data_IF_363675392954
#
_entry.id   IF_363675392954
#
_cell.length_a   1.000
_cell.length_b   1.000
_cell.length_c   1.000
_cell.angle_alpha   90.00
_cell.angle_beta   90.00
_cell.angle_gamma   90.00
#
_symmetry.space_group_name_H-M   'P 1'
#
loop_
_entity.id
_entity.type
_entity.pdbx_description
1 polymer ?
#
# COMPACT_ATOMS: atom_id res chain seq x y z
N UNK A 1 -6.68 -10.31 36.75
CA UNK A 1 -7.11 -8.75 36.82
C UNK A 1 -6.13 -7.68 35.25
N UNK A 2 -5.66 -8.15 34.91
CA UNK A 2 -4.85 -7.72 33.63
C UNK A 2 -6.01 -7.75 32.63
N UNK A 3 -6.35 -9.63 31.95
CA UNK A 3 -7.39 -9.39 30.97
C UNK A 3 -8.64 -8.53 31.37
N UNK A 4 -9.29 -8.44 32.36
CA UNK A 4 -10.25 -7.73 32.12
C UNK A 4 -10.04 -6.11 31.98
N UNK A 5 -9.08 -5.66 32.22
CA UNK A 5 -8.91 -4.44 31.85
C UNK A 5 -8.21 -4.13 30.20
N UNK A 6 -7.52 -5.34 29.45
CA UNK A 6 -7.55 -5.51 28.39
C UNK A 6 -9.24 -5.21 27.18
N UNK A 7 -9.57 -6.49 27.78
CA UNK A 7 -10.99 -6.52 27.41
C UNK A 7 -11.92 -5.18 27.18
N UNK A 8 -11.65 -4.01 28.63
CA UNK A 8 -12.23 -2.90 28.77
C UNK A 8 -12.19 -1.98 27.89
N UNK A 9 -11.13 -1.92 27.69
CA UNK A 9 -10.44 -0.82 26.87
C UNK A 9 -10.47 -1.16 25.39
N UNK A 10 -10.24 -2.42 24.84
CA UNK A 10 -11.16 -2.89 23.97
C UNK A 10 -12.39 -2.42 23.00
N UNK A 11 -13.24 -2.70 24.20
CA UNK A 11 -14.70 -2.45 24.58
C UNK A 11 -15.02 -1.00 23.87
N UNK A 12 -14.14 -0.49 24.82
CA UNK A 12 -14.47 0.98 24.86
C UNK A 12 -13.78 1.68 23.14
N UNK A 13 -13.02 1.52 22.81
CA UNK A 13 -12.65 1.56 21.52
C UNK A 13 -13.53 1.13 20.20
N UNK A 14 -13.73 -0.10 20.88
CA UNK A 14 -14.92 -0.57 19.68
C UNK A 14 -16.09 0.32 19.61
N UNK A 15 -16.51 0.71 20.71
CA UNK A 15 -17.93 1.24 20.93
C UNK A 15 -17.63 2.54 20.28
N UNK A 16 -16.62 3.28 20.16
CA UNK A 16 -16.53 4.33 19.37
C UNK A 16 -16.23 4.66 17.68
N UNK A 17 -16.28 2.92 17.40
CA UNK A 17 -16.16 3.00 15.85
C UNK A 17 -17.46 2.73 15.23
N UNK A 18 -18.08 3.46 14.23
CA UNK A 18 -19.28 3.81 13.48
C UNK A 18 -19.45 2.13 12.84
N UNK A 19 -20.68 1.92 12.58
CA UNK A 19 -21.38 0.64 12.46
C UNK A 19 -21.10 0.50 10.92
N UNK A 20 -20.56 1.28 10.05
CA UNK A 20 -20.21 1.12 8.34
C UNK A 20 -19.26 0.97 8.33
N UNK A 21 -18.02 1.46 9.30
CA UNK A 21 -16.66 0.90 9.40
C UNK A 21 -16.70 -0.12 9.61
N UNK A 22 -17.49 -0.98 10.61
CA UNK A 22 -17.50 -2.39 11.37
C UNK A 22 -17.84 -3.26 9.96
N UNK A 23 -18.73 -2.85 9.17
CA UNK A 23 -19.06 -3.31 8.30
C UNK A 23 -18.26 -3.46 6.92
N UNK A 24 -18.01 -2.23 6.80
CA UNK A 24 -16.73 -2.35 5.64
C UNK A 24 -15.39 -3.11 5.78
N UNK A 25 -14.90 -3.01 7.37
CA UNK A 25 -13.67 -4.40 7.78
C UNK A 25 -14.09 -5.73 7.67
N UNK A 26 -15.30 -5.70 8.11
CA UNK A 26 -15.76 -7.19 7.98
C UNK A 26 -16.32 -7.47 6.28
N UNK A 27 -16.91 -7.27 5.78
CA UNK A 27 -16.84 -7.43 4.59
C UNK A 27 -16.16 -7.48 3.33
N UNK A 28 -14.97 -6.46 3.63
CA UNK A 28 -13.76 -6.61 3.14
C UNK A 28 -12.84 -7.81 3.17
N UNK A 29 -12.59 -7.92 4.86
CA UNK A 29 -11.75 -9.30 5.21
C UNK A 29 -12.80 -10.62 5.07
N UNK A 30 -13.70 -11.11 4.86
CA UNK A 30 -14.84 -11.94 4.73
C UNK A 30 -14.62 -12.19 2.86
N UNK A 31 -14.61 -11.08 2.42
CA UNK A 31 -14.73 -10.77 0.85
C UNK A 31 -13.68 -11.61 0.53
N UNK A 32 -12.57 -10.72 1.03
CA UNK A 32 -10.76 -10.68 0.51
C UNK A 32 -10.74 -12.51 0.49
N UNK A 33 -10.92 -12.35 1.94
CA UNK A 33 -10.59 -14.27 2.04
C UNK A 33 -10.61 -15.07 0.83
N UNK A 34 -12.27 -15.17 1.00
CA UNK A 34 -13.07 -15.73 -0.47
C UNK A 34 -12.86 -15.66 -1.68
N UNK A 35 -12.34 -14.26 -1.75
CA UNK A 35 -11.58 -14.48 -3.16
C UNK A 35 -9.97 -14.54 -3.40
N UNK A 36 -10.05 -14.78 -2.68
CA UNK A 36 -7.89 -15.10 -2.51
C UNK A 36 -8.07 -16.44 -1.88
N UNK A 37 -9.06 -17.27 -1.55
CA UNK A 37 -8.90 -18.42 -0.78
C UNK A 37 -7.81 -19.50 -1.50
N UNK A 38 -7.86 -19.70 -3.28
CA UNK A 38 -7.27 -20.66 -4.26
C UNK A 38 -5.83 -20.34 -3.74
N UNK A 39 -5.70 -18.93 -3.90
CA UNK A 39 -4.10 -18.65 -3.92
C UNK A 39 -3.29 -19.07 -2.06
N UNK A 40 -4.16 -18.92 -0.97
CA UNK A 40 -3.97 -19.16 0.25
C UNK A 40 -3.13 -20.82 0.47
N UNK A 41 -4.27 -21.35 -0.33
CA UNK A 41 -4.31 -22.56 0.16
C UNK A 41 -3.82 -23.59 -0.80
N UNK A 42 -2.95 -23.01 -2.28
CA UNK A 42 -2.60 -23.88 -3.24
C UNK A 42 -1.16 -22.46 -3.47
N UNK A 43 -0.14 -22.51 -2.61
CA UNK A 43 0.49 -21.61 -2.89
C UNK A 43 1.64 -21.96 -3.67
N UNK A 44 1.31 -21.09 -5.12
CA UNK A 44 2.60 -21.23 -6.25
C UNK A 44 3.77 -20.48 -5.49
N UNK A 45 5.13 -21.43 -5.47
CA UNK A 45 5.94 -20.94 -5.04
C UNK A 45 6.47 -20.06 -6.50
N UNK A 46 7.12 -19.06 -6.19
CA UNK A 46 7.75 -17.98 -6.91
C UNK A 46 9.04 -18.14 -6.71
N UNK A 47 9.93 -17.57 -7.81
CA UNK A 47 11.49 -17.40 -7.46
C UNK A 47 11.96 -16.46 -6.68
N UNK A 48 11.46 -15.28 -6.46
CA UNK A 48 11.28 -14.47 -5.39
C UNK A 48 10.69 -15.55 -4.20
N UNK A 49 9.95 -16.42 -3.96
CA UNK A 49 10.05 -17.22 -2.41
C UNK A 49 10.77 -17.74 -2.59
N UNK A 50 11.72 -18.91 -3.53
CA UNK A 50 12.91 -19.33 -3.32
C UNK A 50 14.12 -18.63 -2.49
N UNK A 51 14.42 -17.33 -3.40
CA UNK A 51 15.23 -16.35 -3.42
C UNK A 51 15.34 -15.66 -1.94
N UNK A 52 13.81 -15.72 -0.94
CA UNK A 52 14.00 -15.15 -0.04
C UNK A 52 14.01 -16.33 1.54
N UNK A 53 14.00 -17.24 0.71
CA UNK A 53 13.68 -18.93 1.82
C UNK A 53 15.16 -19.15 2.01
N UNK A 54 15.86 -19.58 0.57
CA UNK A 54 17.36 -20.52 0.97
C UNK A 54 18.23 -19.45 0.47
N UNK A 55 18.25 -18.13 0.12
CA UNK A 55 19.08 -17.52 -0.38
C UNK A 55 19.45 -16.92 0.71
N UNK A 56 18.30 -16.11 1.44
CA UNK A 56 18.26 -15.11 2.34
C UNK A 56 19.40 -13.94 2.44
N UNK A 57 19.04 -13.26 1.94
CA UNK A 57 19.75 -11.81 1.36
C UNK A 57 19.47 -10.76 2.60
N UNK A 58 19.34 -10.73 3.34
CA UNK A 58 19.24 -9.57 4.90
C UNK A 58 19.70 -8.18 3.76
N UNK A 59 20.89 -8.08 2.97
CA UNK A 59 21.49 -7.52 2.26
C UNK A 59 20.84 -6.59 1.42
N UNK A 60 20.08 -7.61 0.38
CA UNK A 60 19.17 -7.44 -0.67
C UNK A 60 18.31 -6.12 -0.77
N UNK A 61 17.41 -6.42 0.70
CA UNK A 61 16.13 -5.50 0.46
C UNK A 61 17.00 -4.59 1.96
N UNK A 62 17.80 -4.14 2.10
CA UNK A 62 18.68 -2.98 2.47
C UNK A 62 19.10 -2.10 1.31
N UNK A 63 19.77 -2.54 0.81
CA UNK A 63 20.17 -2.28 -0.47
C UNK A 63 19.56 -1.58 -1.88
N UNK A 64 18.11 -1.70 -1.78
CA UNK A 64 17.02 -1.37 -2.67
C UNK A 64 16.07 -0.67 -2.05
N UNK A 65 16.76 -0.12 -0.59
CA UNK A 65 15.85 1.35 0.31
C UNK A 65 14.48 0.70 1.10
N UNK A 66 14.87 -0.37 1.04
CA UNK A 66 13.34 -1.58 1.53
C UNK A 66 13.43 -1.57 2.98
N UNK A 67 13.80 -0.95 4.02
CA UNK A 67 14.17 -1.04 5.14
C UNK A 67 13.46 -1.86 6.14
N UNK A 68 12.06 -1.63 5.50
CA UNK A 68 11.08 -1.84 6.76
C UNK A 68 10.50 -3.31 6.70
N UNK A 69 10.84 -3.93 5.40
CA UNK A 69 10.93 -5.39 5.18
C UNK A 69 11.41 -6.37 6.47
N UNK A 70 12.62 -5.94 6.65
CA UNK A 70 13.38 -6.49 8.35
C UNK A 70 12.41 -6.43 9.10
N UNK A 71 12.01 -5.33 9.52
CA UNK A 71 10.88 -4.72 11.06
C UNK A 71 9.90 -5.60 10.72
N UNK A 72 9.18 -6.10 9.55
CA UNK A 72 7.74 -6.76 9.65
C UNK A 72 8.24 -7.86 9.50
N UNK A 73 9.18 -8.71 8.94
CA UNK A 73 9.47 -10.20 8.91
C UNK A 73 9.89 -10.36 10.31
N UNK A 74 10.32 -9.68 11.22
CA UNK A 74 10.64 -10.10 12.52
C UNK A 74 9.57 -10.16 13.12
N UNK A 75 8.44 -9.44 12.82
CA UNK A 75 6.98 -9.08 14.12
C UNK A 75 6.19 -10.37 13.16
N UNK A 76 6.27 -10.85 11.70
CA UNK A 76 5.42 -11.85 11.39
C UNK A 76 6.17 -13.12 10.78
N UNK A 77 6.78 -13.66 10.03
CA UNK A 77 7.58 -14.31 10.58
C UNK A 77 9.18 -14.13 9.26
N UNK A 78 9.84 -15.28 9.27
CA UNK A 78 11.00 -15.19 8.47
C UNK A 78 11.21 -16.40 7.77
N UNK A 79 10.17 -17.49 8.16
CA UNK A 79 9.08 -18.92 7.75
C UNK A 79 8.39 -18.50 7.05
N UNK A 80 7.69 -18.95 5.61
CA UNK A 80 6.95 -18.80 4.67
C UNK A 80 6.09 -19.56 5.58
N UNK A 81 4.51 -18.38 5.69
CA UNK A 81 3.30 -19.21 6.41
C UNK A 81 2.16 -18.64 5.45
N UNK A 82 1.90 -18.76 4.30
CA UNK A 82 0.73 -19.01 3.00
C UNK A 82 -0.13 -18.69 3.83
N UNK A 83 -0.91 -19.75 4.93
CA UNK A 83 -2.25 -18.86 5.52
C UNK A 83 -2.32 -17.55 6.29
N UNK A 84 -0.88 -17.66 7.38
CA UNK A 84 -1.38 -16.29 8.20
C UNK A 84 -0.57 -15.36 7.81
N UNK A 85 0.34 -15.20 6.55
CA UNK A 85 0.65 -13.99 5.94
C UNK A 85 -0.54 -13.57 4.70
N UNK A 86 -1.59 -14.46 4.16
CA UNK A 86 -2.57 -13.93 3.11
C UNK A 86 -3.88 -13.52 4.25
N UNK A 87 -3.85 -14.00 5.60
CA UNK A 87 -4.78 -13.62 7.26
C UNK A 87 -4.49 -12.26 7.25
N UNK A 88 -3.32 -11.81 7.58
CA UNK A 88 -2.56 -10.65 8.25
C UNK A 88 -2.71 -9.73 7.45
N UNK A 89 -2.22 -10.06 5.83
CA UNK A 89 -2.21 -9.27 4.91
C UNK A 89 -3.66 -8.91 4.54
N UNK A 90 -4.42 -9.69 4.32
CA UNK A 90 -6.22 -9.33 4.47
C UNK A 90 -7.00 -8.49 5.26
N UNK A 91 -6.22 -8.30 6.64
CA UNK A 91 -7.09 -7.63 8.02
C UNK A 91 -6.29 -6.13 7.54
N UNK A 92 -4.64 -5.92 7.10
CA UNK A 92 -4.42 -4.60 7.09
C UNK A 92 -5.06 -4.42 5.85
N UNK A 93 -5.34 -4.86 5.03
CA UNK A 93 -6.48 -4.29 4.02
C UNK A 93 -7.63 -4.13 4.35
N UNK A 94 -8.15 -5.18 5.31
CA UNK A 94 -9.58 -4.57 5.61
C UNK A 94 -9.87 -3.28 6.49
N UNK A 95 -8.81 -3.05 7.72
CA UNK A 95 -8.60 -2.02 8.04
C UNK A 95 -8.50 -1.03 7.47
N UNK A 96 -7.58 -0.57 6.09
CA UNK A 96 -7.76 0.42 5.41
C UNK A 96 -8.74 0.63 4.92
N UNK A 97 -9.47 -0.52 4.01
CA UNK A 97 -11.19 -0.18 3.30
C UNK A 97 -11.90 0.05 4.26
N UNK A 98 -11.76 0.17 5.63
CA UNK A 98 -12.88 1.02 6.84
C UNK A 98 -12.64 2.37 7.17
N UNK A 99 -11.13 2.10 7.16
CA UNK A 99 -10.31 4.04 6.87
C UNK A 99 -10.77 4.91 5.99
N UNK A 100 -10.51 4.13 4.40
CA UNK A 100 -11.15 5.03 3.40
C UNK A 100 -12.73 5.06 3.33
N UNK A 101 -13.75 4.29 3.54
CA UNK A 101 -14.67 4.44 3.40
C UNK A 101 -14.98 5.64 4.79
N UNK A 102 -14.64 5.66 6.03
CA UNK A 102 -14.89 6.30 6.88
C UNK A 102 -14.13 8.01 6.34
N UNK A 103 -13.47 8.08 5.79
CA UNK A 103 -12.83 9.70 4.94
C UNK A 103 -13.81 9.69 3.89
N UNK A 104 -14.66 8.97 3.23
CA UNK A 104 -15.05 8.99 2.08
C UNK A 104 -16.48 9.43 2.60
N UNK A 105 -17.19 9.05 3.74
CA UNK A 105 -18.16 9.08 4.45
C UNK A 105 -19.53 8.78 3.69
N UNK A 106 -18.76 7.08 3.30
CA UNK A 106 -20.07 6.36 2.46
C UNK A 106 -20.85 5.72 3.48
N UNK A 107 -22.21 6.17 4.16
CA UNK A 107 -23.09 4.96 5.24
C UNK A 107 -23.93 4.58 4.79
N UNK A 108 -23.94 4.57 3.44
CA UNK A 108 -24.99 3.82 2.97
C UNK A 108 -24.63 2.01 3.15
N UNK A 109 -25.33 1.04 3.33
CA UNK A 109 -24.94 0.13 3.65
C UNK A 109 -24.33 -1.09 2.19
N UNK A 110 -25.54 -0.39 1.26
CA UNK A 110 -25.17 -0.99 -0.13
C UNK A 110 -23.64 -0.80 -0.87
N UNK A 111 -23.23 0.82 -0.33
CA UNK A 111 -22.23 1.04 -1.37
C UNK A 111 -20.89 0.81 -0.64
N UNK A 112 -21.05 0.54 0.97
CA UNK A 112 -20.64 0.59 1.94
C UNK A 112 -19.45 -1.10 1.54
N UNK A 113 -20.84 -2.30 1.37
CA UNK A 113 -20.47 -3.42 0.62
C UNK A 113 -20.13 -3.71 -0.59
N UNK A 114 -20.53 -3.09 -1.66
CA UNK A 114 -19.76 -2.19 -3.08
C UNK A 114 -18.41 -2.04 -2.64
N UNK A 115 -18.02 -1.11 -2.44
CA UNK A 115 -16.47 -0.65 -2.44
C UNK A 115 -15.75 -1.89 -1.81
N UNK A 116 -16.15 -2.22 -1.06
CA UNK A 116 -15.14 -3.34 0.07
C UNK A 116 -15.16 -4.44 -0.97
N UNK A 117 -16.19 -5.00 -1.66
CA UNK A 117 -16.17 -6.42 -2.70
C UNK A 117 -15.07 -5.38 -3.62
N UNK A 118 -14.88 -4.37 -4.03
CA UNK A 118 -14.44 -3.81 -5.47
C UNK A 118 -12.91 -3.99 -4.83
N UNK A 119 -12.52 -3.33 -3.35
CA UNK A 119 -11.31 -3.47 -2.81
C UNK A 119 -10.70 -5.28 -2.53
N UNK A 120 -11.32 -5.99 -1.93
CA UNK A 120 -11.28 -7.60 -1.72
C UNK A 120 -10.71 -7.67 -3.03
N UNK A 121 -11.77 -7.80 -4.20
CA UNK A 121 -11.66 -8.38 -5.57
C UNK A 121 -10.63 -7.76 -6.35
N UNK A 122 -9.72 -6.52 -5.85
CA UNK A 122 -9.05 -5.61 -6.97
C UNK A 122 -7.50 -6.73 -7.54
N UNK A 123 -7.47 -6.58 -9.03
CA UNK A 123 -6.40 -8.06 -9.41
C UNK A 123 -5.44 -7.68 -8.03
N UNK A 124 -4.88 -6.09 -8.47
CA UNK A 124 -3.37 -6.05 -7.80
C UNK A 124 -3.19 -6.81 -6.19
N UNK A 125 -4.38 -7.46 -5.72
CA UNK A 125 -4.52 -8.41 -4.68
C UNK A 125 -3.89 -10.01 -4.89
N UNK A 126 -4.28 -10.42 -6.12
CA UNK A 126 -3.60 -11.80 -6.79
C UNK A 126 -2.62 -11.43 -7.00
N UNK A 127 -1.87 -10.39 -7.64
CA UNK A 127 -0.61 -9.82 -7.75
C UNK A 127 0.06 -9.81 -6.21
N UNK A 128 -0.03 -8.91 -5.56
CA UNK A 128 0.53 -9.38 -4.43
C UNK A 128 0.71 -10.82 -3.57
N UNK A 129 -0.31 -11.48 -3.75
CA UNK A 129 -0.09 -12.84 -2.95
C UNK A 129 0.21 -13.78 -3.97
N UNK A 130 0.63 -13.45 -5.35
CA UNK A 130 1.36 -14.22 -5.81
C UNK A 130 3.12 -14.12 -5.36
N UNK A 131 3.49 -13.18 -4.78
CA UNK A 131 4.52 -13.17 -3.85
C UNK A 131 3.79 -13.38 -2.42
N UNK A 132 3.26 -14.75 -1.85
CA UNK A 132 2.60 -14.94 -0.79
C UNK A 132 3.43 -14.61 0.66
N UNK A 133 5.03 -15.16 0.65
CA UNK A 133 5.63 -14.98 1.08
C UNK A 133 6.18 -13.61 1.92
N UNK A 134 5.71 -12.00 1.36
CA UNK A 134 6.48 -11.07 1.61
C UNK A 134 4.88 -10.52 1.78
N UNK A 135 3.63 -10.70 1.20
CA UNK A 135 2.40 -10.17 1.17
C UNK A 135 2.21 -9.33 2.19
N UNK A 136 2.48 -9.91 3.81
CA UNK A 136 2.39 -8.85 4.63
C UNK A 136 2.91 -7.61 4.68
N UNK A 137 4.11 -7.24 4.33
CA UNK A 137 4.91 -5.96 4.19
C UNK A 137 4.07 -5.14 2.86
N UNK A 138 2.85 -5.58 1.86
CA UNK A 138 2.65 -4.83 1.08
C UNK A 138 1.31 -4.20 1.32
N UNK A 139 0.42 -5.12 2.47
CA UNK A 139 -0.45 -4.51 3.29
C UNK A 139 -0.14 -3.75 4.11
N UNK A 140 0.42 -3.52 5.08
CA UNK A 140 0.98 -3.01 5.67
C UNK A 140 1.90 -1.03 5.34
N UNK A 141 2.11 -1.65 4.24
CA UNK A 141 2.48 -0.82 2.93
C UNK A 141 1.20 0.19 2.67
N UNK A 142 0.50 -0.45 2.73
CA UNK A 142 -1.02 -0.08 2.10
C UNK A 142 -2.17 0.99 3.22
N UNK A 143 -2.39 -0.08 4.34
CA UNK A 143 -2.25 0.91 5.36
C UNK A 143 -1.70 1.68 6.54
N UNK A 144 -0.14 1.60 6.19
CA UNK A 144 0.20 3.26 6.25
C UNK A 144 0.37 4.51 5.48
N UNK A 145 0.07 4.00 4.40
CA UNK A 145 -0.32 5.17 3.25
C UNK A 145 -1.24 5.75 3.37
N UNK A 146 -2.49 4.82 4.01
CA UNK A 146 -4.34 5.06 3.85
C UNK A 146 -3.94 5.95 5.59
N UNK A 147 -3.41 5.77 6.36
CA UNK A 147 -3.25 6.40 7.27
C UNK A 147 -2.96 7.81 7.77
N UNK A 148 -1.56 7.57 7.11
CA UNK A 148 -0.97 9.31 6.60
C UNK A 148 -1.92 9.88 5.85
N UNK A 149 -2.86 9.73 4.72
CA UNK A 149 -3.90 10.25 4.43
C UNK A 149 -4.93 10.81 5.71
N UNK A 150 -5.13 9.67 6.28
CA UNK A 150 -6.11 9.78 7.81
C UNK A 150 -5.69 11.10 8.58
N UNK A 151 -4.33 10.67 8.94
CA UNK A 151 -3.68 11.72 9.86
C UNK A 151 -3.82 13.06 9.61
N UNK A 152 -3.70 13.41 7.81
CA UNK A 152 -3.96 14.92 7.35
C UNK A 152 -5.42 14.88 7.31
N UNK A 153 -5.67 14.40 7.72
CA UNK A 153 -8.20 14.43 7.67
C UNK A 153 -7.96 15.00 8.81
N UNK A 154 -7.60 13.91 9.87
CA UNK A 154 -8.45 13.98 11.27
C UNK A 154 -7.86 14.79 11.90
N UNK A 155 -6.69 15.43 11.96
CA UNK A 155 -5.60 15.90 13.01
C UNK A 155 -6.44 17.65 12.35
N UNK A 156 -6.56 18.32 10.64
CA UNK A 156 -6.66 18.92 10.32
C UNK A 156 -5.72 20.39 10.37
N UNK A 157 -4.92 20.29 11.39
CA UNK A 157 -3.73 21.40 11.51
C UNK A 157 -3.21 20.78 10.64
N UNK A 158 -1.75 21.46 11.16
CA UNK A 158 -0.20 21.37 10.59
C UNK A 158 0.63 20.04 11.84
N UNK A 159 -0.74 19.77 12.72
CA UNK A 159 -0.32 18.91 13.82
C UNK A 159 -0.46 17.43 12.94
N UNK A 160 -1.45 16.86 11.94
CA UNK A 160 -1.60 15.92 11.34
C UNK A 160 -0.54 15.71 10.38
N UNK A 161 0.73 16.67 10.50
CA UNK A 161 1.45 16.17 9.00
C UNK A 161 2.89 15.59 9.42
N UNK A 162 3.14 15.28 10.51
CA UNK A 162 4.07 14.80 11.41
C UNK A 162 3.70 12.86 11.51
N UNK A 163 2.53 12.78 11.70
CA UNK A 163 1.91 11.54 12.49
C UNK A 163 2.18 11.50 10.42
N UNK A 164 1.31 11.77 9.93
CA UNK A 164 1.44 11.44 8.34
C UNK A 164 2.79 11.27 7.41
N UNK A 165 3.51 11.66 7.87
CA UNK A 165 4.96 11.40 7.40
C UNK A 165 5.32 10.70 8.20
N UNK A 166 5.55 10.25 8.94
CA UNK A 166 5.98 9.42 9.52
C UNK A 166 5.25 7.81 9.32
N UNK A 167 3.70 7.76 8.84
CA UNK A 167 2.84 7.05 8.12
C UNK A 167 3.74 6.77 6.51
N UNK A 168 3.83 7.45 6.16
CA UNK A 168 4.28 7.65 4.48
C UNK A 168 5.69 6.93 4.55
N UNK A 169 7.07 7.76 5.29
CA UNK A 169 8.18 6.95 5.81
C UNK A 169 8.30 5.53 5.60
N UNK A 170 6.76 5.35 6.58
CA UNK A 170 6.87 3.74 6.80
C UNK A 170 6.61 2.90 5.39
N UNK A 171 5.52 3.45 4.93
CA UNK A 171 4.93 3.16 3.41
C UNK A 171 6.28 2.77 2.51
N UNK A 172 6.55 4.31 2.41
CA UNK A 172 8.19 4.09 1.00
C UNK A 172 9.31 3.40 2.23
N UNK A 173 9.50 3.26 2.99
CA UNK A 173 10.42 2.64 3.59
C UNK A 173 10.06 0.92 3.02
N UNK A 174 8.99 -0.06 2.47
CA UNK A 174 8.74 -1.44 2.57
C UNK A 174 8.35 -0.89 0.73
N UNK A 175 8.19 -0.05 -0.23
CA UNK A 175 8.32 0.10 -1.30
C UNK A 175 7.74 1.17 -1.81
N UNK A 176 8.75 2.17 -2.68
CA UNK A 176 8.63 3.28 -2.76
C UNK A 176 7.13 3.67 -3.85
N UNK A 177 7.03 3.24 -4.78
CA UNK A 177 5.64 3.14 -5.47
C UNK A 177 4.42 3.59 -4.60
N UNK A 178 4.17 3.12 -3.40
CA UNK A 178 2.84 3.36 -2.38
C UNK A 178 2.49 4.82 -2.29
N UNK A 179 3.59 5.81 -3.06
CA UNK A 179 3.72 6.95 -2.83
C UNK A 179 2.55 7.28 -3.79
N UNK A 180 2.28 6.66 -4.67
CA UNK A 180 1.38 6.67 -5.83
C UNK A 180 -0.03 6.37 -5.15
N UNK A 181 -0.48 5.42 -3.94
CA UNK A 181 -1.89 5.03 -3.45
C UNK A 181 -1.66 6.55 -2.97
N UNK A 182 -1.07 7.17 -1.61
CA UNK A 182 -1.08 7.87 -0.83
C UNK A 182 -1.83 9.17 -1.72
N UNK A 183 -1.36 9.16 -2.68
CA UNK A 183 -1.39 10.80 -3.72
C UNK A 183 -2.44 10.55 -4.36
N UNK A 184 -3.19 9.70 -5.00
CA UNK A 184 -4.15 8.98 -5.63
C UNK A 184 -5.26 9.04 -4.52
N UNK A 185 -5.01 8.66 -3.59
CA UNK A 185 -6.60 8.65 -2.18
C UNK A 185 -6.49 10.61 -1.68
N UNK A 186 -5.41 11.11 -1.53
CA UNK A 186 -5.41 12.55 -1.76
C UNK A 186 -6.01 13.09 -2.72
N UNK A 187 -6.27 12.45 -3.72
CA UNK A 187 -6.15 13.42 -4.75
C UNK A 187 -8.09 13.20 -5.28
N UNK A 188 -8.28 11.87 -4.92
CA UNK A 188 -9.71 11.41 -4.79
C UNK A 188 -10.40 12.36 -4.24
N UNK A 189 -10.34 12.56 -3.08
CA UNK A 189 -10.69 12.70 -2.10
C UNK A 189 -11.01 14.51 -2.09
N UNK A 190 -9.75 15.06 -2.71
CA UNK A 190 -10.04 16.77 -3.44
C UNK A 190 -10.99 16.62 -4.81
N UNK A 191 -10.58 15.87 -5.63
CA UNK A 191 -11.81 15.88 -6.45
C UNK A 191 -13.28 15.82 -5.81
N UNK A 192 -13.19 14.86 -4.91
CA UNK A 192 -14.93 14.84 -4.58
C UNK A 192 -15.39 16.13 -3.48
N UNK A 193 -14.90 16.22 -3.15
CA UNK A 193 -14.88 18.32 -2.34
C UNK A 193 -15.17 18.86 -3.26
N UNK A 194 -14.70 19.01 -4.75
CA UNK A 194 -15.21 19.94 -5.67
C UNK A 194 -16.89 19.55 -5.88
N UNK A 195 -17.83 18.77 -5.49
CA UNK A 195 -18.83 18.38 -5.93
C UNK A 195 -19.52 18.35 -5.08
N UNK A 196 -19.04 19.07 -3.76
CA UNK A 196 -19.67 19.75 -2.71
C UNK A 196 -20.49 20.85 -2.69
N UNK A 197 -21.34 21.24 -2.44
CA UNK A 197 -22.53 23.06 -2.48
C UNK A 197 -21.49 23.88 -1.61
N UNK A 198 -20.36 23.70 -0.27
CA UNK A 198 -20.07 24.65 0.18
C UNK A 198 -18.89 25.18 -0.26
N UNK A 199 -18.34 24.88 -1.33
CA UNK A 199 -16.83 24.90 -2.11
C UNK A 199 -16.24 25.96 -1.93
N UNK A 200 -15.09 26.25 -1.71
CA UNK A 200 -14.37 27.39 -0.98
C UNK A 200 -12.93 27.27 -1.47
N UNK A 201 -12.33 27.59 -2.91
CA UNK A 201 -11.58 27.45 -3.44
C UNK A 201 -10.12 27.72 -2.26
N UNK A 202 -9.77 28.83 -1.27
CA UNK A 202 -8.90 29.17 -0.58
C UNK A 202 -8.99 27.88 0.55
N UNK A 203 -10.09 27.29 0.96
CA UNK A 203 -10.03 26.29 2.36
C UNK A 203 -9.46 25.04 1.79
N UNK A 204 -10.07 25.00 0.52
CA UNK A 204 -9.68 23.56 -0.93
C UNK A 204 -8.20 23.78 -0.76
N UNK A 205 -7.55 24.94 -1.27
CA UNK A 205 -6.24 24.90 -1.35
C UNK A 205 -5.10 24.60 -0.25
N UNK A 206 -5.80 25.29 0.93
CA UNK A 206 -4.82 24.90 2.09
C UNK A 206 -4.75 23.88 2.95
N UNK A 207 -6.36 23.13 2.64
CA UNK A 207 -6.33 21.13 3.14
C UNK A 207 -5.41 20.78 2.30
N UNK A 208 -5.82 21.07 0.67
CA UNK A 208 -4.35 19.89 0.13
C UNK A 208 -3.18 20.39 -0.08
N UNK A 209 -2.93 21.75 0.41
CA UNK A 209 -1.29 21.61 0.56
C UNK A 209 -0.70 20.54 1.56
N UNK A 210 -1.18 20.39 2.25
CA UNK A 210 -0.99 19.80 3.68
C UNK A 210 -0.54 18.33 3.42
N UNK A 211 -1.01 17.62 2.26
CA UNK A 211 -0.59 16.60 1.93
C UNK A 211 0.39 16.62 1.16
N UNK A 212 0.90 17.76 0.48
CA UNK A 212 2.14 18.11 -0.06
C UNK A 212 3.32 18.11 0.50
N UNK A 213 3.30 18.83 1.79
CA UNK A 213 3.71 18.85 3.06
C UNK A 213 4.41 17.70 3.86
N UNK A 214 3.04 16.32 3.99
CA UNK A 214 3.03 15.59 4.71
C UNK A 214 3.88 14.52 3.82
N UNK A 215 3.41 14.40 2.20
CA UNK A 215 4.63 13.60 1.21
C UNK A 215 5.74 13.70 1.43
N UNK A 216 6.32 14.99 1.30
CA UNK A 216 7.62 15.92 1.36
C UNK A 216 8.41 15.32 2.60
N UNK A 217 7.91 15.53 3.40
CA UNK A 217 8.25 14.77 4.92
C UNK A 217 8.41 13.80 5.10
N UNK A 218 7.62 12.68 4.75
CA UNK A 218 7.47 11.45 4.61
C UNK A 218 8.68 10.97 3.96
N UNK A 219 9.20 11.57 2.46
CA UNK A 219 10.03 11.46 1.69
C UNK A 219 11.41 11.89 2.00
N UNK A 220 11.75 12.58 2.91
CA UNK A 220 12.89 12.98 3.70
C UNK A 220 13.19 12.40 4.93
N UNK A 221 12.04 11.84 5.46
CA UNK A 221 12.30 11.27 6.84
C UNK A 221 12.33 9.81 6.08
N UNK A 222 12.11 8.76 4.92
CA UNK A 222 12.91 7.68 4.52
C UNK A 222 13.58 8.03 3.91
N UNK A 223 14.16 8.94 2.81
CA UNK A 223 15.55 9.17 2.77
C UNK A 223 16.59 8.78 4.19
N UNK A 224 16.45 9.54 5.38
CA UNK A 224 16.92 10.03 5.90
C UNK A 224 16.98 8.48 6.76
N UNK A 225 16.26 7.70 7.14
CA UNK A 225 15.70 6.02 7.74
C UNK A 225 16.94 5.58 6.33
N UNK A 226 17.12 5.19 5.15
CA UNK A 226 17.82 4.55 4.32
C UNK A 226 19.00 4.60 4.26
N UNK A 227 19.45 6.17 4.56
CA UNK A 227 20.40 6.33 4.55
C UNK A 227 21.57 5.94 6.18
N UNK A 228 20.63 5.80 6.82
CA UNK A 228 20.94 5.72 7.94
C UNK A 228 21.03 3.76 7.95
N UNK A 229 20.07 3.35 7.39
CA UNK A 229 19.87 1.79 7.17
C UNK A 229 21.59 1.07 6.93
N UNK A 230 21.60 1.82 5.61
CA UNK A 230 23.18 1.50 4.72
C UNK A 230 24.20 1.80 5.46
N UNK A 231 24.47 3.16 6.66
CA UNK A 231 25.66 3.03 7.11
C UNK A 231 25.67 2.15 8.21
N UNK A 232 24.94 1.38 8.57
CA UNK A 232 24.87 0.71 9.70
C UNK A 232 24.95 -0.98 9.09
N UNK A 233 24.97 -1.11 7.93
CA UNK A 233 24.98 -2.35 7.66
C UNK A 233 26.33 -2.49 6.97
N UNK A 234 27.00 -1.16 6.32
CA UNK A 234 28.45 -0.98 5.75
C UNK A 234 28.13 -1.18 4.25
N UNK A 235 26.69 -1.45 3.80
CA UNK A 235 26.59 -1.22 2.87
C UNK A 235 25.62 0.32 1.47
N UNK A 236 26.25 -0.23 0.00
CA UNK A 236 25.70 1.03 -1.07
C UNK A 236 24.32 0.90 -1.29
N UNK A 237 23.52 1.79 -2.07
CA UNK A 237 22.32 1.77 -2.56
C UNK A 237 22.55 1.01 -4.08
N UNK A 238 21.98 -0.34 -4.20
CA UNK A 238 22.24 -0.90 -5.31
C UNK A 238 21.32 0.21 -6.61
N UNK A 239 22.29 0.01 -7.80
CA UNK A 239 21.63 0.49 -9.17
C UNK A 239 20.78 -0.95 -9.52
N UNK A 240 19.25 -0.41 -9.09
CA UNK A 240 18.21 -1.37 -9.66
C UNK A 240 17.35 -0.11 -9.79
N UNK A 241 16.44 -0.15 -11.12
CA UNK A 241 15.18 0.25 -11.23
C UNK A 241 15.18 2.25 -10.81
N UNK A 242 16.42 2.34 -10.63
CA UNK A 242 16.68 4.33 -10.86
C UNK A 242 16.75 4.71 -9.18
N UNK A 243 16.86 3.62 -8.65
CA UNK A 243 17.04 3.94 -7.30
C UNK A 243 18.90 4.71 -6.95
N UNK A 244 19.38 4.67 -8.08
CA UNK A 244 20.75 5.22 -7.97
C UNK A 244 20.51 6.74 -8.89
N UNK A 245 19.41 7.46 -8.78
CA UNK A 245 18.93 8.51 -9.52
C UNK A 245 17.33 9.35 -8.54
N UNK A 246 16.97 8.18 -7.34
CA UNK A 246 16.28 8.54 -6.66
C UNK A 246 16.63 9.49 -5.92
N UNK A 247 18.17 10.44 -6.51
CA UNK A 247 18.65 11.60 -5.07
C UNK A 247 18.69 12.57 -6.32
N UNK A 248 18.38 12.64 -7.47
CA UNK A 248 19.21 13.66 -8.46
C UNK A 248 17.65 14.41 -8.65
N UNK A 249 17.34 15.62 -7.67
CA UNK A 249 16.72 16.25 -8.01
C UNK A 249 16.85 18.20 -9.02
N UNK A 250 17.41 17.61 -10.51
CA UNK A 250 17.65 18.27 -11.42
C UNK A 250 16.69 18.22 -11.74
N UNK A 251 16.05 19.41 -11.90
CA UNK A 251 14.90 19.94 -12.83
C UNK A 251 14.56 19.30 -14.18
N UNK A 252 15.76 19.19 -15.29
CA UNK A 252 15.69 18.54 -16.39
C UNK A 252 15.38 17.21 -16.76
N UNK A 253 16.10 16.67 -15.85
CA UNK A 253 15.36 15.08 -14.96
C UNK A 253 14.23 15.18 -14.70
N UNK A 254 13.64 15.75 -14.36
CA UNK A 254 12.36 15.75 -13.95
C UNK A 254 11.42 15.91 -14.81
N UNK A 255 11.60 16.99 -16.04
CA UNK A 255 11.10 17.23 -16.78
C UNK A 255 10.91 16.13 -18.01
N UNK A 256 12.11 15.58 -18.10
CA UNK A 256 12.12 14.24 -18.65
C UNK A 256 11.46 12.78 -18.33
N UNK A 257 11.32 12.69 -16.87
CA UNK A 257 10.58 11.88 -16.49
C UNK A 257 9.12 12.21 -16.47
N UNK A 258 8.40 13.27 -16.25
CA UNK A 258 7.41 13.45 -16.55
C UNK A 258 7.21 12.85 -17.89
N UNK A 259 7.74 13.71 -18.85
CA UNK A 259 7.11 13.34 -20.98
C UNK A 259 7.36 12.06 -20.78
N UNK A 260 8.38 11.54 -20.37
CA UNK A 260 8.55 9.80 -20.21
C UNK A 260 7.42 8.84 -19.68
N UNK A 261 7.01 9.50 -18.54
CA UNK A 261 5.86 8.72 -18.15
C UNK A 261 4.24 9.29 -18.39
N UNK A 262 4.21 10.43 -19.14
CA UNK A 262 3.26 10.58 -20.09
C UNK A 262 2.89 9.38 -21.46
N UNK A 263 4.37 9.49 -21.94
CA UNK A 263 4.19 8.67 -23.35
C UNK A 263 4.12 7.18 -22.72
N UNK A 264 4.66 6.80 -22.19
CA UNK A 264 4.73 5.33 -21.29
C UNK A 264 2.90 5.01 -21.05
N UNK A 265 2.41 5.86 -20.41
CA UNK A 265 1.37 5.94 -19.91
C UNK A 265 0.00 5.72 -21.27
N UNK A 266 0.53 6.53 -22.21
CA UNK A 266 -0.37 6.53 -23.58
C UNK A 266 -0.16 5.20 -24.56
N UNK A 267 1.30 4.85 -24.22
CA UNK A 267 1.28 3.49 -24.57
C UNK A 267 1.04 2.13 -24.65
N UNK A 268 0.93 2.71 -23.09
CA UNK A 268 0.03 0.96 -21.85
C UNK A 268 -0.93 1.28 -22.08
N UNK A 269 -2.24 2.55 -22.17
CA UNK A 269 -3.59 2.19 -22.57
C UNK A 269 -3.85 2.32 -23.91
N UNK A 270 -3.14 2.66 -24.91
CA UNK A 270 -3.57 2.67 -26.04
C UNK A 270 -2.73 1.70 -27.45
N UNK A 271 -1.60 1.47 -27.24
CA UNK A 271 -0.69 0.43 -27.94
C UNK A 271 -0.96 -0.97 -27.29
N UNK A 272 -0.58 -1.36 -26.23
CA UNK A 272 -0.99 -2.46 -25.53
C UNK A 272 -1.84 -3.78 -25.79
N UNK A 273 -2.30 -4.04 -27.11
CA UNK A 273 -2.56 -5.21 -27.95
C UNK A 273 -2.22 -6.29 -27.69
N UNK A 274 -0.56 -6.22 -27.78
CA UNK A 274 0.28 -7.18 -27.65
C UNK A 274 0.72 -7.88 -26.35
N UNK A 275 0.63 -7.53 -25.20
CA UNK A 275 0.56 -7.97 -23.68
C UNK A 275 -0.47 -8.73 -23.13
N UNK A 276 -1.68 -9.06 -23.72
CA UNK A 276 -2.99 -9.38 -23.76
C UNK A 276 -3.11 -10.81 -24.80
N UNK A 277 -2.83 -10.50 -25.57
CA UNK A 277 -1.79 -11.80 -26.87
C UNK A 277 -0.74 -12.44 -26.08
N UNK A 278 0.52 -12.30 -25.73
CA UNK A 278 1.18 -13.29 -25.07
C UNK A 278 0.94 -13.27 -23.93
N UNK A 279 0.14 -12.77 -22.59
CA UNK A 279 -1.04 -13.54 -22.22
C UNK A 279 -1.73 -14.84 -22.16
N UNK A 280 -2.51 -14.32 -23.17
CA UNK A 280 -3.54 -15.62 -23.71
C UNK A 280 -2.73 -16.77 -24.45
N UNK A 281 -1.52 -16.72 -25.17
CA UNK A 281 -0.78 -17.31 -25.70
C UNK A 281 0.33 -18.17 -24.71
N UNK A 282 0.31 -17.08 -23.80
CA UNK A 282 0.86 -18.35 -22.69
C UNK A 282 -0.07 -19.65 -21.65
N UNK A 283 -1.33 -18.85 -21.67
CA UNK A 283 -2.43 -19.38 -20.72
C UNK A 283 -2.79 -21.01 -21.65
N UNK A 284 -2.78 -20.64 -23.19
CA UNK A 284 -3.19 -21.64 -24.27
C UNK A 284 -2.14 -22.59 -24.20
N UNK A 285 -0.96 -21.84 -24.56
CA UNK A 285 0.33 -23.18 -24.19
C UNK A 285 0.28 -24.19 -23.27
N UNK A 286 -0.11 -23.91 -21.96
CA UNK A 286 -0.39 -24.03 -20.58
C UNK A 286 -1.18 -25.43 -20.55
N UNK A 287 -2.32 -24.74 -21.38
CA UNK A 287 -3.18 -25.81 -21.39
C UNK A 287 -3.24 -26.85 -22.38
N UNK A 288 -2.35 -26.61 -23.09
CA UNK A 288 -2.09 -27.55 -24.39
C UNK A 288 -1.22 -28.37 -24.18
N UNK A 289 0.04 -28.40 -23.23
CA UNK A 289 1.14 -29.67 -22.53
C UNK A 289 0.10 -29.56 -21.39
N UNK A 290 -0.48 -29.86 -20.55
CA UNK A 290 -1.27 -30.12 -19.97
C UNK A 290 -2.69 -31.36 -20.54
N UNK A 291 -2.98 -31.65 -21.64
CA UNK A 291 -3.98 -33.29 -22.30
C UNK A 291 -2.36 -33.84 -22.79
#
# INVERSE_FOLDING_TARGET
>A
MEEKSVQASVDKVYKKIPAYVKLAIAATFIMGILFNLFIFTNKAVNHDDIMAEFIYNKQLDIVSGRYMWLLIRRITSYYDMPMLFGIIGMAGLAVSAGIIVYMLKIKDRFFVILLSAIMASFPINACYYSYLSISPVYYFAILTAVLGVFFVERFGRWAGIIPAGVCIMMSLGTYQSFLALTIGLAFTMAFLDLFRNDYDIKKWFRRYIKYVFAAGLGFVLYFICTKISLAITGEELRQYAGTDKMFSLELGEILRSLKTTWNNQKDFYFQHRQYLQEALYGLTELCLRSL
#
